data_IF_774931629772
#
_entry.id   IF_774931629772
#
_cell.length_a   1.000
_cell.length_b   1.000
_cell.length_c   1.000
_cell.angle_alpha   90.00
_cell.angle_beta   90.00
_cell.angle_gamma   90.00
#
_symmetry.space_group_name_H-M   'P 1'
#
loop_
_entity.id
_entity.type
_entity.pdbx_description
1 polymer ?
#
# COMPACT_ATOMS: atom_id res chain seq x y z
N UNK A 1 -68.39 -4.72 12.54
CA UNK A 1 -67.31 -3.74 13.59
C UNK A 1 -66.20 -4.89 14.40
N UNK A 2 -65.84 -6.47 13.85
CA UNK A 2 -65.17 -7.00 13.97
C UNK A 2 -63.76 -6.85 13.15
N UNK A 3 -64.21 -6.87 12.02
CA UNK A 3 -63.50 -6.54 10.59
C UNK A 3 -62.62 -5.28 10.28
N UNK A 4 -62.77 -4.00 11.44
CA UNK A 4 -62.33 -2.71 11.48
C UNK A 4 -60.95 -2.92 12.45
N UNK A 5 -61.15 -3.56 13.75
CA UNK A 5 -60.44 -4.21 14.62
C UNK A 5 -59.17 -4.79 13.85
N UNK A 6 -60.02 -6.04 13.10
CA UNK A 6 -58.63 -6.66 12.44
C UNK A 6 -57.41 -5.83 11.53
N UNK A 7 -58.42 -4.91 10.88
CA UNK A 7 -57.20 -4.45 9.85
C UNK A 7 -56.47 -3.26 10.52
N UNK A 8 -56.72 -2.68 11.67
CA UNK A 8 -56.16 -1.67 12.25
C UNK A 8 -54.88 -2.34 12.86
N UNK A 9 -54.90 -3.68 13.99
CA UNK A 9 -54.09 -4.68 14.43
C UNK A 9 -53.04 -5.02 13.13
N UNK A 10 -53.51 -5.12 11.93
CA UNK A 10 -52.47 -5.34 10.78
C UNK A 10 -51.63 -4.57 10.40
N UNK A 11 -52.27 -3.26 10.34
CA UNK A 11 -51.46 -1.47 9.76
C UNK A 11 -50.49 -1.14 11.02
N UNK A 12 -50.97 -1.44 12.55
CA UNK A 12 -49.57 -1.16 13.41
C UNK A 12 -48.64 -2.28 13.43
N UNK A 13 -48.74 -3.38 13.35
CA UNK A 13 -47.81 -4.48 13.34
C UNK A 13 -46.95 -4.30 11.68
N UNK A 14 -47.03 -3.78 10.83
CA UNK A 14 -46.58 -3.44 9.41
C UNK A 14 -45.96 -2.17 10.17
N UNK A 15 -45.86 -1.08 10.42
CA UNK A 15 -45.66 -0.18 11.18
C UNK A 15 -44.07 0.05 12.01
N UNK A 16 -44.60 -0.99 13.02
CA UNK A 16 -43.58 -1.71 13.70
C UNK A 16 -42.06 -2.28 13.41
N UNK A 17 -42.51 -2.93 11.80
CA UNK A 17 -41.33 -3.76 10.99
C UNK A 17 -41.02 -2.62 10.34
N UNK A 18 -41.18 -1.40 10.00
CA UNK A 18 -40.48 -0.81 9.13
C UNK A 18 -39.93 0.27 10.30
N UNK A 19 -40.20 1.18 11.19
CA UNK A 19 -39.48 1.35 11.90
C UNK A 19 -38.53 0.60 12.46
N UNK A 20 -38.34 -0.65 13.13
CA UNK A 20 -37.15 -1.08 13.29
C UNK A 20 -36.04 -1.72 12.50
N UNK A 21 -36.43 -1.28 10.72
CA UNK A 21 -35.45 -1.47 9.72
C UNK A 21 -34.32 -0.11 9.82
N UNK A 22 -34.71 0.64 10.19
CA UNK A 22 -33.69 1.88 9.82
C UNK A 22 -32.37 2.08 10.91
N UNK A 23 -32.64 1.24 12.19
CA UNK A 23 -31.38 1.60 13.52
C UNK A 23 -30.53 0.85 12.75
N UNK A 24 -29.84 0.19 11.54
CA UNK A 24 -28.46 -0.67 11.42
C UNK A 24 -27.48 0.22 10.85
N UNK A 25 -27.46 1.61 10.32
CA UNK A 25 -26.56 2.63 9.22
C UNK A 25 -25.99 3.30 10.36
N UNK A 26 -26.19 3.75 11.28
CA UNK A 26 -25.79 5.24 12.18
C UNK A 26 -24.34 3.86 12.90
N UNK A 27 -24.69 2.62 13.09
CA UNK A 27 -23.47 1.72 14.06
C UNK A 27 -22.20 1.51 13.41
N UNK A 28 -21.91 1.55 12.01
CA UNK A 28 -21.28 1.61 10.59
C UNK A 28 -20.46 3.24 10.85
N UNK A 29 -21.09 3.82 10.71
CA UNK A 29 -20.69 5.47 11.06
C UNK A 29 -19.20 5.56 12.12
N UNK A 30 -19.81 4.83 13.46
CA UNK A 30 -19.32 4.90 14.76
C UNK A 30 -18.45 4.62 14.53
N UNK A 31 -17.94 3.57 13.72
CA UNK A 31 -16.94 2.77 13.70
C UNK A 31 -15.45 3.43 12.81
N UNK A 32 -15.69 3.39 11.98
CA UNK A 32 -15.33 4.61 11.12
C UNK A 32 -14.69 5.76 11.46
N UNK A 33 -15.24 6.53 12.51
CA UNK A 33 -14.83 7.86 13.57
C UNK A 33 -13.63 7.22 14.50
N UNK A 34 -13.53 6.13 15.24
CA UNK A 34 -12.28 5.70 15.62
C UNK A 34 -11.10 5.63 14.90
N UNK A 35 -11.24 5.29 13.10
CA UNK A 35 -9.96 4.96 12.98
C UNK A 35 -8.78 6.23 12.85
N UNK A 36 -9.50 7.37 12.82
CA UNK A 36 -8.51 8.21 12.53
C UNK A 36 -7.29 8.69 14.05
N UNK A 37 -7.23 7.84 14.97
CA UNK A 37 -6.94 8.34 15.99
C UNK A 37 -5.34 7.35 15.86
N UNK A 38 -5.81 6.55 14.99
CA UNK A 38 -4.41 5.22 14.46
C UNK A 38 -3.71 6.11 13.43
N UNK A 39 -4.37 6.90 12.74
CA UNK A 39 -3.70 7.50 10.86
C UNK A 39 -2.91 8.62 11.81
N UNK A 40 -2.88 9.40 13.30
CA UNK A 40 -2.12 10.14 13.56
C UNK A 40 -0.84 9.37 14.38
N UNK A 41 -0.63 8.56 14.49
CA UNK A 41 0.65 7.91 15.38
C UNK A 41 1.43 7.26 13.79
N UNK A 42 0.50 6.98 12.36
CA UNK A 42 1.39 6.26 10.86
C UNK A 42 1.91 8.00 10.24
N UNK A 43 1.24 8.99 10.62
CA UNK A 43 1.48 10.66 10.08
C UNK A 43 3.18 10.71 10.39
N UNK A 44 3.63 10.32 11.19
CA UNK A 44 5.09 10.36 11.96
C UNK A 44 6.28 9.65 10.52
N UNK A 45 5.38 8.43 10.16
CA UNK A 45 6.12 8.17 9.21
C UNK A 45 5.60 8.32 8.01
N UNK A 46 4.78 8.88 7.76
CA UNK A 46 4.51 9.55 6.25
C UNK A 46 5.92 10.63 6.11
N UNK A 47 6.43 11.42 6.99
CA UNK A 47 7.81 12.19 6.94
C UNK A 47 8.54 12.10 6.00
N UNK A 48 8.81 10.62 5.68
CA UNK A 48 9.82 10.46 4.53
C UNK A 48 9.11 11.07 3.43
N UNK A 49 9.53 11.53 2.65
CA UNK A 49 8.72 12.22 0.99
C UNK A 49 8.93 11.38 0.48
N UNK A 50 9.66 10.09 0.16
CA UNK A 50 9.23 9.02 -1.10
C UNK A 50 7.93 8.41 -1.04
N UNK A 51 7.22 7.86 0.46
CA UNK A 51 5.56 7.44 0.85
C UNK A 51 4.64 8.44 -0.06
N UNK A 52 4.69 9.42 0.11
CA UNK A 52 3.80 10.47 -0.29
C UNK A 52 3.73 10.88 -1.96
N UNK A 53 4.33 10.54 -2.35
CA UNK A 53 5.14 10.89 -3.92
C UNK A 53 5.00 8.98 -4.11
N UNK A 54 4.50 7.90 -3.54
CA UNK A 54 4.25 7.03 -4.58
C UNK A 54 2.91 6.74 -4.40
N UNK A 55 2.07 7.04 -3.47
CA UNK A 55 0.55 7.21 -2.67
C UNK A 55 -0.05 8.01 -3.71
N UNK A 56 0.40 9.28 -3.74
CA UNK A 56 0.02 10.30 -5.05
C UNK A 56 0.06 9.81 -6.63
N UNK A 57 1.40 9.43 -6.55
CA UNK A 57 1.53 8.51 -8.15
C UNK A 57 0.40 7.27 -8.38
N UNK A 58 0.38 6.40 -7.37
CA UNK A 58 -0.68 5.43 -7.56
C UNK A 58 -2.08 5.94 -7.76
N UNK A 59 -3.10 7.10 -6.89
CA UNK A 59 -3.94 7.87 -7.19
C UNK A 59 -3.94 8.37 -8.66
N UNK A 60 -2.84 8.71 -8.75
CA UNK A 60 -2.78 9.19 -10.85
C UNK A 60 -2.65 8.20 -11.81
N UNK A 61 -2.44 6.80 -11.58
CA UNK A 61 -2.64 5.93 -12.16
C UNK A 61 -3.65 5.05 -12.20
N UNK A 62 -4.16 5.08 -10.45
CA UNK A 62 -6.02 4.64 -11.14
C UNK A 62 -6.85 5.15 -12.04
N UNK A 63 -6.49 6.88 -11.84
CA UNK A 63 -7.83 7.62 -12.19
C UNK A 63 -7.61 7.37 -13.63
N UNK A 64 -6.22 7.79 -14.47
CA UNK A 64 -5.45 7.45 -15.52
C UNK A 64 -6.13 5.65 -16.35
N UNK A 65 -5.94 4.82 -15.43
CA UNK A 65 -6.39 3.54 -15.89
C UNK A 65 -7.99 3.58 -15.39
N UNK A 66 -8.26 4.31 -14.62
CA UNK A 66 -10.16 4.18 -14.99
C UNK A 66 -10.38 4.88 -16.26
N UNK A 67 -9.71 6.25 -17.01
CA UNK A 67 -9.98 6.43 -17.86
C UNK A 67 -9.96 5.91 -18.55
N UNK A 68 -8.36 5.14 -18.89
CA UNK A 68 -8.28 4.37 -19.77
C UNK A 68 -9.59 3.33 -20.52
N UNK A 69 -9.35 2.50 -19.41
CA UNK A 69 -10.21 1.54 -19.34
C UNK A 69 -11.90 1.80 -19.66
N UNK A 70 -12.34 2.91 -19.06
CA UNK A 70 -13.63 3.31 -19.81
C UNK A 70 -13.90 3.58 -21.03
N UNK A 71 -12.44 4.72 -21.50
CA UNK A 71 -12.64 5.14 -23.14
C UNK A 71 -12.56 3.42 -24.04
N UNK A 72 -11.50 2.71 -23.92
CA UNK A 72 -11.60 1.32 -24.79
C UNK A 72 -12.85 0.93 -24.65
N UNK A 73 -13.06 0.10 -23.30
CA UNK A 73 -14.31 -0.62 -23.09
C UNK A 73 -15.41 -0.04 -23.26
N UNK A 74 -15.86 1.65 -23.76
CA UNK A 74 -16.98 2.03 -24.16
C UNK A 74 -17.49 2.03 -25.47
N UNK A 75 -16.33 1.59 -26.25
CA UNK A 75 -16.78 1.49 -27.75
C UNK A 75 -16.60 -0.02 -28.16
N UNK A 76 -17.42 -1.10 -27.61
CA UNK A 76 -16.94 -2.12 -27.81
C UNK A 76 -18.08 -2.57 -29.44
N UNK A 77 -17.98 -2.92 -30.30
CA UNK A 77 -18.99 -3.27 -31.32
C UNK A 77 -20.29 -3.77 -31.68
N UNK A 78 -20.09 -4.63 -29.74
CA UNK A 78 -21.10 -6.04 -30.25
C UNK A 78 -21.65 -5.76 -28.80
N UNK A 79 -21.51 -4.40 -28.17
CA UNK A 79 -22.78 -4.65 -27.51
C UNK A 79 -22.98 -4.92 -25.63
N UNK A 80 -21.66 -5.91 -25.74
CA UNK A 80 -21.44 -7.15 -24.78
C UNK A 80 -21.56 -6.89 -23.32
N UNK A 81 -21.66 -5.36 -22.84
CA UNK A 81 -21.99 -5.12 -21.80
C UNK A 81 -20.31 -5.04 -21.04
N UNK A 82 -19.68 -4.05 -21.49
CA UNK A 82 -18.56 -3.14 -20.90
C UNK A 82 -18.43 -2.33 -19.98
N UNK A 83 -17.83 -1.99 -19.65
CA UNK A 83 -17.66 -1.05 -18.39
C UNK A 83 -18.34 0.29 -18.88
N UNK A 84 -19.20 0.37 -18.46
CA UNK A 84 -20.09 2.27 -18.95
C UNK A 84 -19.85 3.18 -18.15
N UNK A 85 -19.91 3.22 -17.21
CA UNK A 85 -19.88 3.90 -16.22
C UNK A 85 -18.18 4.15 -15.50
N UNK A 86 -17.96 5.34 -15.31
CA UNK A 86 -16.94 5.77 -14.55
C UNK A 86 -16.69 5.22 -13.30
N UNK A 87 -17.26 5.31 -12.41
CA UNK A 87 -17.27 4.81 -11.10
C UNK A 87 -17.02 3.20 -11.38
N UNK A 88 -17.70 2.44 -12.15
CA UNK A 88 -17.46 1.15 -12.13
C UNK A 88 -16.10 0.91 -12.69
N UNK A 89 -15.29 2.07 -13.84
CA UNK A 89 -13.76 1.59 -14.41
C UNK A 89 -12.92 1.71 -12.95
N UNK A 90 -13.45 2.92 -11.99
CA UNK A 90 -12.46 3.12 -11.17
C UNK A 90 -12.36 1.84 -9.92
N UNK A 91 -13.66 1.54 -9.72
CA UNK A 91 -13.49 0.39 -9.00
C UNK A 91 -12.56 -0.96 -9.39
N UNK A 92 -13.24 -1.15 -10.97
CA UNK A 92 -12.27 -1.93 -10.94
C UNK A 92 -10.67 -1.70 -11.01
N UNK A 93 -10.27 -0.21 -11.57
CA UNK A 93 -8.99 -0.14 -11.21
C UNK A 93 -8.12 -0.04 -9.58
N UNK A 94 -9.09 -0.13 -8.74
CA UNK A 94 -8.91 -0.30 -7.14
C UNK A 94 -8.94 -1.59 -7.02
N UNK A 95 -9.61 -2.77 -7.97
CA UNK A 95 -9.71 -3.77 -6.95
C UNK A 95 -7.89 -4.56 -8.06
N UNK A 96 -8.14 -4.39 -8.75
CA UNK A 96 -6.85 -4.75 -10.12
C UNK A 96 -5.82 -4.23 -8.85
N UNK A 97 -5.37 -2.89 -8.53
CA UNK A 97 -4.34 -2.67 -8.05
C UNK A 97 -4.08 -3.32 -6.95
N UNK A 98 -5.21 -3.62 -6.00
CA UNK A 98 -5.10 -4.29 -4.60
C UNK A 98 -4.72 -5.82 -4.84
N UNK A 99 -4.52 -6.14 -6.16
CA UNK A 99 -4.86 -7.89 -6.48
C UNK A 99 -5.50 -8.98 -5.63
N UNK A 100 -7.06 -7.52 -5.69
CA UNK A 100 -8.23 -8.73 -5.19
C UNK A 100 -8.37 -9.29 -6.59
N UNK A 101 -8.52 -8.72 -7.51
CA UNK A 101 -9.29 -9.18 -9.14
C UNK A 101 -10.90 -8.53 -9.00
N UNK A 102 -10.75 -8.04 -10.38
CA UNK A 102 -12.31 -7.85 -10.74
C UNK A 102 -13.15 -8.86 -11.54
N UNK A 103 -14.71 -8.79 -11.21
CA UNK A 103 -15.74 -9.45 -12.23
C UNK A 103 -15.73 -9.19 -13.28
N UNK A 104 -14.95 -8.19 -13.84
CA UNK A 104 -14.27 -7.39 -15.46
C UNK A 104 -13.65 -7.97 -16.26
N UNK A 105 -13.42 -8.90 -17.02
CA UNK A 105 -11.83 -8.91 -17.63
C UNK A 105 -12.27 -8.43 -19.11
N UNK A 106 -10.90 -7.58 -19.70
CA UNK A 106 -11.19 -6.47 -21.03
C UNK A 106 -11.24 -7.23 -22.12
N UNK A 107 -11.85 -7.20 -22.89
CA UNK A 107 -11.93 -7.79 -24.26
C UNK A 107 -11.02 -7.19 -25.45
N UNK A 108 -11.09 -5.66 -25.09
CA UNK A 108 -10.54 -5.11 -26.47
C UNK A 108 -8.72 -5.42 -26.52
N UNK A 109 -7.95 -5.42 -27.13
CA UNK A 109 -6.49 -5.68 -27.23
C UNK A 109 -6.09 -4.45 -26.51
N UNK A 110 -6.32 -3.25 -26.67
CA UNK A 110 -5.67 -2.43 -25.93
C UNK A 110 -5.95 -2.21 -23.85
N UNK A 111 -7.27 -2.62 -24.27
CA UNK A 111 -7.53 -2.87 -22.86
C UNK A 111 -6.93 -4.38 -21.82
N UNK A 112 -6.82 -4.84 -22.43
CA UNK A 112 -5.49 -5.91 -22.28
C UNK A 112 -4.36 -5.30 -21.98
N UNK A 113 -3.75 -5.05 -22.76
CA UNK A 113 -2.49 -4.29 -22.41
C UNK A 113 -2.51 -3.23 -21.39
N UNK A 114 -3.28 -2.52 -21.02
CA UNK A 114 -3.42 -1.98 -20.21
C UNK A 114 -3.61 -2.60 -18.65
N UNK A 115 -4.32 -3.88 -18.59
CA UNK A 115 -4.78 -4.49 -17.77
C UNK A 115 -3.40 -4.92 -17.44
N UNK A 116 -2.19 -5.47 -18.59
CA UNK A 116 -1.02 -6.09 -17.92
C UNK A 116 -0.29 -5.08 -17.46
N UNK A 117 -0.43 -3.65 -17.63
CA UNK A 117 0.37 -2.69 -17.27
C UNK A 117 0.11 -2.13 -15.96
N UNK A 118 -1.08 -2.34 -15.39
CA UNK A 118 -1.65 -1.97 -14.22
C UNK A 118 -1.19 -3.26 -13.39
N UNK A 119 -1.60 -4.20 -13.72
CA UNK A 119 -1.29 -5.61 -12.93
C UNK A 119 0.82 -5.25 -12.32
N UNK A 120 1.57 -5.19 -13.40
CA UNK A 120 2.70 -5.16 -13.52
C UNK A 120 3.26 -3.94 -12.30
N UNK A 121 2.57 -2.40 -12.77
CA UNK A 121 2.77 -1.53 -11.50
C UNK A 121 2.14 -1.84 -9.92
N UNK A 122 0.88 -2.47 -10.01
CA UNK A 122 0.68 -3.52 -8.50
C UNK A 122 1.66 -4.40 -8.19
N UNK A 123 2.58 -4.91 -9.03
CA UNK A 123 3.69 -5.47 -8.03
C UNK A 123 4.57 -5.08 -8.07
N UNK A 124 5.09 -3.82 -8.92
CA UNK A 124 6.36 -2.72 -8.19
C UNK A 124 5.73 -1.78 -7.20
N UNK A 125 4.98 -1.70 -6.84
CA UNK A 125 4.28 -0.94 -5.44
C UNK A 125 4.43 -1.62 -4.47
N UNK A 126 3.94 -2.89 -4.53
CA UNK A 126 4.17 -4.10 -3.44
C UNK A 126 6.37 -4.50 -3.31
N UNK A 127 6.47 -4.10 -3.91
CA UNK A 127 8.35 -4.66 -4.05
C UNK A 127 8.56 -3.31 -3.59
N UNK A 128 8.32 -2.11 -3.95
CA UNK A 128 9.09 -1.06 -3.21
C UNK A 128 8.57 -0.50 -2.11
N UNK A 129 7.03 -1.15 -1.62
CA UNK A 129 6.84 -1.02 0.01
C UNK A 129 7.69 -2.10 0.70
N UNK A 130 7.36 -3.49 0.41
CA UNK A 130 8.78 -4.41 0.89
C UNK A 130 10.38 -3.73 0.99
N UNK A 131 10.73 -3.06 0.20
CA UNK A 131 12.40 -2.32 0.19
C UNK A 131 12.44 -1.18 1.18
N UNK A 132 11.18 -0.53 0.99
CA UNK A 132 11.24 0.72 1.46
C UNK A 132 10.89 0.23 3.19
N UNK A 133 10.45 -0.89 3.94
CA UNK A 133 10.58 -1.34 5.00
C UNK A 133 11.54 -2.31 5.69
N UNK A 134 12.25 -2.96 4.48
CA UNK A 134 14.07 -3.24 5.14
C UNK A 134 14.90 -2.19 4.96
N UNK A 135 14.82 -1.59 4.33
CA UNK A 135 15.53 0.04 4.86
C UNK A 135 15.02 0.50 6.01
N UNK A 136 13.66 0.51 6.01
CA UNK A 136 13.71 1.07 8.04
C UNK A 136 14.10 0.12 8.73
N UNK A 137 13.94 -1.05 8.86
CA UNK A 137 14.13 -2.19 9.75
C UNK A 137 15.81 -1.62 9.92
N UNK A 138 16.26 -1.52 8.81
CA UNK A 138 17.97 -1.28 8.82
C UNK A 138 18.31 -0.19 10.11
N UNK A 139 17.98 0.66 9.23
CA UNK A 139 17.93 2.30 10.00
C UNK A 139 17.69 2.08 11.06
N UNK A 140 16.86 1.73 11.66
CA UNK A 140 16.32 1.89 13.07
C UNK A 140 17.59 0.36 13.97
N UNK A 141 18.08 -0.53 13.29
CA UNK A 141 18.89 -1.41 13.89
C UNK A 141 20.15 -0.83 13.90
N UNK A 142 20.44 0.61 12.51
CA UNK A 142 21.56 1.31 12.82
C UNK A 142 21.30 2.04 14.65
N UNK A 143 20.36 2.83 14.41
CA UNK A 143 20.12 3.94 15.45
C UNK A 143 20.11 2.87 17.16
N UNK A 144 19.88 1.48 17.20
CA UNK A 144 20.41 0.86 17.81
C UNK A 144 21.70 0.47 17.75
N UNK A 145 22.56 1.18 18.17
CA UNK A 145 23.91 0.92 17.77
C UNK A 145 25.14 0.11 17.61
N UNK A 146 24.29 -1.13 18.72
CA UNK A 146 25.18 -2.08 18.95
C UNK A 146 25.89 -2.72 17.00
N UNK A 147 25.18 -2.92 16.25
CA UNK A 147 25.56 -3.46 14.73
C UNK A 147 26.99 -2.13 14.14
N UNK A 148 26.33 -0.89 14.44
CA UNK A 148 27.20 -0.57 13.87
C UNK A 148 28.48 0.18 14.87
N UNK A 149 28.77 0.18 15.66
CA UNK A 149 29.19 -0.01 16.94
C UNK A 149 30.45 -1.51 17.18
N UNK A 150 29.84 -1.86 16.61
CA UNK A 150 30.62 -3.75 16.54
C UNK A 150 31.58 -3.17 15.41
N UNK A 151 30.75 -2.99 14.36
CA UNK A 151 31.24 -2.59 12.94
C UNK A 151 32.79 -2.04 12.41
N UNK A 152 32.56 -0.91 13.81
CA UNK A 152 33.30 0.28 13.85
C UNK A 152 34.50 -0.17 14.87
N UNK A 153 34.47 -0.79 15.75
CA UNK A 153 35.39 -1.35 16.83
C UNK A 153 35.94 -2.64 15.96
N UNK A 154 35.77 -3.71 15.46
CA UNK A 154 36.20 -4.50 14.72
C UNK A 154 37.40 -3.84 13.80
N UNK A 155 37.00 -2.39 12.67
CA UNK A 155 37.36 -1.49 11.60
C UNK A 155 38.49 -1.18 12.65
N UNK A 156 38.38 -0.73 14.06
CA UNK A 156 39.42 0.18 14.46
C UNK A 156 41.03 -0.83 15.31
N UNK A 157 40.42 -2.27 15.76
CA UNK A 157 41.12 -3.15 15.88
C UNK A 157 42.25 -3.26 14.77
N UNK A 158 41.53 -3.98 13.67
CA UNK A 158 42.61 -4.00 12.33
C UNK A 158 43.70 -2.97 12.24
N UNK A 159 42.50 -2.05 12.07
CA UNK A 159 43.69 -0.69 11.81
C UNK A 159 44.79 -0.36 12.89
N UNK A 160 44.82 -0.78 14.10
CA UNK A 160 45.46 -0.67 15.65
C UNK A 160 46.65 -1.84 14.96
N UNK A 161 46.56 -2.94 14.64
CA UNK A 161 47.00 -4.38 14.36
C UNK A 161 47.86 -4.06 13.52
N UNK A 162 47.48 -3.41 11.85
CA UNK A 162 47.92 -3.11 10.61
C UNK A 162 49.08 -2.23 11.30
N UNK A 163 48.84 -1.33 11.93
CA UNK A 163 50.33 -0.04 12.17
C UNK A 163 51.12 -0.89 12.93
N UNK A 164 51.29 -1.60 14.04
CA UNK A 164 51.91 -2.10 15.16
C UNK A 164 52.95 -3.24 14.23
N UNK A 165 52.52 -4.11 12.86
CA UNK A 165 52.66 -4.86 12.00
C UNK A 165 53.88 -3.94 11.00
N UNK A 166 53.21 -2.63 10.54
CA UNK A 166 54.00 -1.74 9.55
C UNK A 166 55.16 -1.19 10.29
N UNK A 167 55.27 -1.05 11.65
CA UNK A 167 55.86 -0.37 12.88
C UNK A 167 56.99 -1.50 12.59
N UNK A 168 56.89 -2.86 12.92
CA UNK A 168 58.12 -4.03 13.70
C UNK A 168 58.86 -4.44 11.90
N UNK A 169 57.97 -4.29 10.87
CA UNK A 169 58.74 -4.32 9.18
C UNK A 169 59.84 -3.41 9.54
N UNK A 170 59.12 -2.09 9.54
CA UNK A 170 60.50 -1.10 9.48
C UNK A 170 61.48 -0.65 10.75
N UNK A 171 61.34 -1.59 11.51
CA UNK A 171 62.48 -1.71 12.60
C UNK A 171 63.13 -2.41 11.93
N UNK A 172 63.32 -4.15 11.72
CA UNK A 172 64.03 -4.88 10.91
C UNK A 172 64.09 -4.98 9.82
N UNK A 173 63.44 -4.15 9.06
CA UNK A 173 64.20 -3.42 7.87
C UNK A 173 65.34 -1.99 8.14
N UNK A 174 65.39 -1.70 9.47
CA UNK A 174 66.32 -0.43 9.39
C UNK A 174 67.90 -1.17 10.22
N UNK A 175 67.15 -2.49 10.70
CA UNK A 175 68.48 -3.42 11.55
C UNK A 175 69.48 -4.50 10.29
N UNK A 176 68.75 -4.29 9.50
CA UNK A 176 69.30 -4.97 8.14
C UNK A 176 70.21 -4.37 7.34
N UNK A 177 69.96 -2.81 6.93
CA UNK A 177 70.69 -2.03 6.48
C UNK A 177 71.58 -1.12 7.50
N UNK A 178 71.63 -1.88 9.06
CA UNK A 178 72.85 -1.11 9.54
C UNK A 178 73.99 -2.27 9.79
N UNK A 179 73.97 -3.44 8.92
CA UNK A 179 75.03 -4.42 9.06
C UNK A 179 75.22 -5.11 7.81
#
# INVERSE_FOLDING_TARGET
MSDRKQSESALDRERCEVLQQSEGGFQLVRLTIGTNQGMRLLSASFQRRGFGYVVALTAIVTLIGAAGMYAFERKLPDGTGGITDYATALWWTAMLLTTIGSDYFPKTAEGRVLCFLLGLYAIAVCGYLTATLATYFIDRDAENGEAEIAGAKSIQALQIEISALRTEIQALTRRDLDH
#
